data_IF_335081552363
#
_entry.id   IF_335081552363
#
_cell.length_a   1.000
_cell.length_b   1.000
_cell.length_c   1.000
_cell.angle_alpha   90.00
_cell.angle_beta   90.00
_cell.angle_gamma   90.00
#
_symmetry.space_group_name_H-M   'P 1'
#
loop_
_entity.id
_entity.type
_entity.pdbx_description
1 polymer ?
#
# COMPACT_ATOMS: atom_id res chain seq x y z
N UNK A 1 21.35 14.13 -8.74
CA UNK A 1 22.44 15.21 -8.76
C UNK A 1 21.52 16.24 -8.99
N UNK A 2 22.05 16.87 -8.30
CA UNK A 2 21.27 18.50 -8.70
C UNK A 2 22.00 19.21 -9.21
N UNK A 3 21.62 20.02 -10.29
CA UNK A 3 21.83 21.10 -11.50
C UNK A 3 20.74 22.18 -11.42
N UNK A 4 21.63 23.00 -12.03
CA UNK A 4 21.04 24.94 -12.28
C UNK A 4 20.53 25.05 -13.44
N UNK A 5 19.43 25.93 -13.96
CA UNK A 5 19.24 26.01 -15.24
C UNK A 5 18.69 27.53 -15.28
N UNK A 6 19.19 28.32 -15.81
CA UNK A 6 18.27 29.50 -16.01
C UNK A 6 17.75 29.83 -16.97
N UNK A 7 16.32 30.62 -16.43
CA UNK A 7 14.93 30.41 -17.30
C UNK A 7 15.40 31.90 -17.78
N UNK A 8 15.27 31.59 -19.63
CA UNK A 8 15.35 32.36 -20.80
C UNK A 8 14.77 33.47 -20.53
N UNK A 9 13.52 33.46 -19.73
CA UNK A 9 12.73 35.04 -19.92
C UNK A 9 12.88 35.92 -18.56
N UNK A 10 13.09 35.10 -17.26
CA UNK A 10 13.09 35.67 -16.02
C UNK A 10 14.28 36.08 -15.35
N UNK A 11 15.21 35.45 -16.67
CA UNK A 11 16.62 35.40 -15.70
C UNK A 11 17.29 34.63 -14.86
N UNK A 12 15.91 34.15 -13.45
CA UNK A 12 15.74 33.77 -12.70
C UNK A 12 16.60 31.95 -12.70
N UNK A 13 17.93 31.89 -11.92
CA UNK A 13 18.38 30.47 -11.59
C UNK A 13 17.31 29.48 -10.89
N UNK A 14 16.56 28.25 -11.49
CA UNK A 14 15.79 27.17 -10.40
C UNK A 14 17.18 25.72 -10.85
N UNK A 15 16.82 25.31 -9.15
CA UNK A 15 17.60 24.16 -9.01
C UNK A 15 16.56 23.39 -9.62
N UNK A 16 17.27 22.13 -10.32
CA UNK A 16 16.45 20.85 -10.61
C UNK A 16 17.30 19.96 -10.06
N UNK A 17 16.55 18.52 -10.02
CA UNK A 17 17.02 17.01 -9.93
C UNK A 17 16.64 15.93 -10.61
N UNK A 18 18.08 15.24 -10.49
CA UNK A 18 17.78 13.79 -11.37
C UNK A 18 16.14 13.73 -11.78
N UNK A 19 15.35 13.39 -10.69
CA UNK A 19 13.90 13.13 -10.96
C UNK A 19 13.07 13.54 -11.52
N UNK A 20 13.32 15.52 -11.14
CA UNK A 20 12.73 15.92 -11.84
C UNK A 20 12.85 16.23 -13.57
N UNK A 21 14.17 15.86 -14.04
CA UNK A 21 14.84 15.17 -15.38
C UNK A 21 13.15 13.89 -15.97
N UNK A 22 13.80 12.60 -14.91
CA UNK A 22 13.14 11.43 -14.90
C UNK A 22 11.28 11.93 -15.06
N UNK A 23 11.05 12.90 -14.14
CA UNK A 23 9.63 13.33 -14.72
C UNK A 23 9.01 13.84 -15.70
N UNK A 24 10.21 14.52 -16.33
CA UNK A 24 9.65 14.77 -18.05
C UNK A 24 9.65 14.11 -19.22
N UNK A 25 10.74 12.98 -18.83
CA UNK A 25 11.07 12.42 -19.91
C UNK A 25 10.35 10.81 -19.77
N UNK A 26 10.10 10.65 -18.61
CA UNK A 26 9.56 9.06 -18.35
C UNK A 26 7.62 8.97 -18.58
N UNK A 27 7.43 7.95 -18.67
CA UNK A 27 5.98 7.91 -18.49
C UNK A 27 5.37 7.94 -16.95
N UNK A 28 4.90 8.71 -16.14
CA UNK A 28 4.93 9.39 -14.92
C UNK A 28 3.22 8.32 -14.87
N UNK A 29 2.47 8.22 -15.57
CA UNK A 29 1.15 7.20 -15.25
C UNK A 29 1.77 5.87 -14.80
N UNK A 30 2.47 5.18 -15.79
CA UNK A 30 3.13 3.65 -15.30
C UNK A 30 4.09 3.98 -14.39
N UNK A 31 4.70 4.79 -13.94
CA UNK A 31 5.72 5.16 -13.15
C UNK A 31 7.21 3.95 -13.69
N UNK A 32 7.17 4.52 -15.38
CA UNK A 32 8.25 3.71 -16.37
C UNK A 32 9.03 4.79 -17.02
N UNK A 33 9.99 4.51 -16.97
CA UNK A 33 11.16 5.07 -18.13
C UNK A 33 12.00 3.99 -19.15
N UNK A 34 12.08 4.37 -20.05
CA UNK A 34 12.87 3.42 -21.54
C UNK A 34 13.95 3.78 -21.37
N UNK A 35 15.06 3.05 -21.51
CA UNK A 35 16.46 2.93 -22.08
C UNK A 35 16.10 1.63 -23.00
N UNK A 36 16.63 1.86 -23.95
CA UNK A 36 16.85 0.68 -25.10
C UNK A 36 15.45 0.17 -25.42
N UNK A 37 15.25 -1.43 -25.09
CA UNK A 37 14.01 -1.96 -24.76
C UNK A 37 13.46 -2.43 -23.82
N UNK A 38 14.30 -1.93 -22.32
CA UNK A 38 14.38 -2.50 -21.25
C UNK A 38 13.45 -1.04 -20.39
N UNK A 39 12.68 -1.60 -19.15
CA UNK A 39 11.91 -0.51 -18.98
C UNK A 39 12.11 -1.03 -17.16
N UNK A 40 12.38 0.72 -16.71
CA UNK A 40 12.97 1.24 -15.36
C UNK A 40 11.37 1.71 -14.23
N UNK A 41 11.65 1.41 -13.26
CA UNK A 41 10.78 2.53 -12.63
C UNK A 41 11.49 3.88 -12.29
N UNK A 42 10.99 4.74 -12.29
CA UNK A 42 10.89 6.05 -11.92
C UNK A 42 11.36 6.43 -10.46
N UNK A 43 10.25 5.75 -9.61
CA UNK A 43 10.06 5.97 -8.35
C UNK A 43 11.16 5.17 -7.23
N UNK A 44 11.94 4.16 -8.34
CA UNK A 44 13.25 3.35 -7.66
C UNK A 44 15.02 4.09 -7.47
N UNK A 45 14.35 5.48 -7.92
CA UNK A 45 15.42 6.15 -8.33
C UNK A 45 16.75 6.51 -7.46
N UNK A 46 17.51 5.61 -7.40
CA UNK A 46 18.87 6.21 -6.20
C UNK A 46 19.85 7.00 -6.72
N UNK A 47 20.63 7.86 -5.63
CA UNK A 47 22.28 8.31 -6.38
C UNK A 47 22.80 7.55 -6.00
N UNK A 48 23.58 7.08 -7.03
CA UNK A 48 24.95 6.35 -6.68
C UNK A 48 26.53 7.92 -5.83
N UNK A 49 26.57 8.55 -6.82
CA UNK A 49 27.63 9.46 -6.37
C UNK A 49 27.20 10.53 -5.40
N UNK A 50 26.90 10.89 -4.59
CA UNK A 50 26.64 11.75 -3.44
C UNK A 50 26.98 11.53 -2.33
N UNK A 51 27.64 12.33 -2.13
CA UNK A 51 28.82 12.24 -0.71
C UNK A 51 28.26 12.90 0.55
N UNK A 52 27.19 11.74 0.96
CA UNK A 52 26.32 11.97 2.79
C UNK A 52 26.08 10.59 3.30
N UNK A 53 27.28 10.14 3.96
CA UNK A 53 26.89 9.07 4.83
C UNK A 53 25.70 8.38 5.10
N UNK A 54 25.27 7.54 5.44
CA UNK A 54 24.19 6.31 6.02
C UNK A 54 23.17 7.35 6.53
N UNK A 55 21.97 7.70 5.76
CA UNK A 55 21.08 7.48 5.69
C UNK A 55 20.27 5.85 5.15
N UNK A 56 20.42 4.97 5.90
CA UNK A 56 19.47 3.83 5.80
C UNK A 56 17.80 4.58 5.71
N UNK A 57 18.21 4.84 4.20
CA UNK A 57 16.36 4.81 3.55
C UNK A 57 15.48 3.85 3.82
N UNK A 58 14.92 4.40 5.19
CA UNK A 58 13.88 3.59 6.07
C UNK A 58 12.88 3.22 4.28
N UNK A 59 13.23 2.16 3.16
CA UNK A 59 12.67 1.80 2.23
C UNK A 59 11.22 1.16 2.80
N UNK A 60 9.92 1.64 3.66
CA UNK A 60 9.02 0.92 3.42
C UNK A 60 9.00 0.26 2.48
N UNK A 61 8.78 -1.41 2.88
CA UNK A 61 7.73 -2.26 2.08
C UNK A 61 6.58 -2.71 2.51
N UNK A 62 6.33 -2.41 1.22
CA UNK A 62 4.85 -2.71 1.67
C UNK A 62 4.52 -4.41 1.85
N UNK A 63 4.03 -4.82 2.74
CA UNK A 63 4.01 -6.62 3.38
C UNK A 63 2.48 -6.78 3.53
N UNK A 64 1.99 -7.56 2.78
CA UNK A 64 0.20 -8.50 3.07
C UNK A 64 0.38 -8.88 4.53
N UNK A 65 -0.11 -8.83 5.17
CA UNK A 65 -0.46 -9.47 6.55
C UNK A 65 -1.97 -10.44 6.50
N UNK A 66 -1.83 -11.53 6.98
CA UNK A 66 -3.22 -12.39 6.45
C UNK A 66 -3.80 -12.72 8.34
N UNK A 67 -4.81 -12.36 8.46
CA UNK A 67 -5.03 -13.03 9.86
C UNK A 67 -6.56 -14.26 9.27
N UNK A 68 -6.07 -15.04 10.27
CA UNK A 68 -7.51 -16.24 9.90
C UNK A 68 -8.25 -16.25 11.13
N UNK A 69 -9.38 -15.92 10.90
CA UNK A 69 -10.21 -16.15 11.50
C UNK A 69 -11.33 -17.68 11.62
N UNK A 70 -11.13 -18.05 12.57
CA UNK A 70 -12.29 -19.23 12.99
C UNK A 70 -13.50 -19.20 13.65
N UNK A 71 -14.60 -19.62 12.68
CA UNK A 71 -15.84 -20.02 12.89
C UNK A 71 -16.15 -21.20 13.64
N UNK A 72 -16.86 -20.38 14.97
CA UNK A 72 -16.74 -21.73 15.94
C UNK A 72 -18.06 -22.31 15.71
N UNK A 73 -18.88 -21.95 15.71
CA UNK A 73 -20.22 -22.25 15.27
C UNK A 73 -20.74 -21.09 14.25
N UNK A 74 -22.07 -22.18 14.16
CA UNK A 74 -22.74 -21.35 12.70
C UNK A 74 -23.56 -20.74 13.25
N UNK A 75 -23.78 -19.89 12.02
CA UNK A 75 -24.17 -18.29 12.12
C UNK A 75 -23.14 -17.60 13.33
N UNK A 76 -21.86 -17.58 13.55
CA UNK A 76 -21.64 -16.75 14.39
C UNK A 76 -21.40 -15.35 13.52
N UNK A 77 -21.11 -14.52 14.02
CA UNK A 77 -21.02 -12.87 13.32
C UNK A 77 -19.79 -11.99 13.89
N UNK A 78 -19.40 -12.77 15.14
CA UNK A 78 -18.43 -11.76 15.90
C UNK A 78 -17.01 -12.73 16.03
N UNK A 79 -15.60 -11.79 15.90
CA UNK A 79 -14.65 -12.01 15.61
C UNK A 79 -13.79 -11.69 16.21
N UNK A 80 -12.74 -12.30 17.47
CA UNK A 80 -11.85 -11.31 17.99
C UNK A 80 -10.70 -10.71 17.08
N UNK A 81 -10.90 -9.48 16.76
CA UNK A 81 -9.74 -9.19 15.58
C UNK A 81 -8.84 -7.88 16.47
N UNK A 82 -7.81 -8.43 16.43
CA UNK A 82 -6.50 -7.38 17.09
C UNK A 82 -5.76 -6.31 16.25
N UNK A 83 -6.06 -6.45 15.32
CA UNK A 83 -4.85 -5.58 14.00
C UNK A 83 -5.13 -3.99 14.69
N UNK A 84 -3.73 -3.30 14.87
CA UNK A 84 -3.42 -1.85 14.54
C UNK A 84 -3.48 -1.75 13.32
N UNK A 85 -4.54 -1.34 12.63
CA UNK A 85 -5.20 -0.76 12.03
C UNK A 85 -5.29 0.51 11.68
N UNK A 86 -4.48 1.63 11.18
CA UNK A 86 -4.65 2.89 11.68
C UNK A 86 -5.66 3.50 10.39
N UNK A 87 -6.03 2.92 9.20
CA UNK A 87 -6.66 2.79 8.17
C UNK A 87 -7.79 1.09 7.96
N UNK A 88 -8.90 1.55 8.53
CA UNK A 88 -9.87 0.72 8.47
C UNK A 88 -10.30 0.32 6.82
N UNK A 89 -10.29 0.65 6.41
CA UNK A 89 -10.97 0.95 4.49
C UNK A 89 -9.73 0.19 4.13
N UNK A 90 -8.50 -0.01 4.68
CA UNK A 90 -7.44 -0.96 3.82
C UNK A 90 -7.65 -2.18 3.59
N UNK A 91 -9.08 -2.64 5.03
CA UNK A 91 -8.92 -4.30 5.25
C UNK A 91 -9.74 -5.00 4.06
N UNK A 92 -9.44 -6.07 3.97
CA UNK A 92 -10.29 -6.82 2.80
C UNK A 92 -10.70 -8.10 4.18
N UNK A 93 -11.90 -8.65 3.77
CA UNK A 93 -12.55 -9.81 4.41
C UNK A 93 -12.60 -10.74 3.27
N UNK A 94 -11.99 -11.62 3.34
CA UNK A 94 -12.57 -12.63 2.62
C UNK A 94 -13.16 -13.99 3.16
N UNK A 95 -14.02 -14.75 2.29
CA UNK A 95 -14.82 -16.02 2.83
C UNK A 95 -14.34 -16.58 1.97
N UNK A 96 -14.46 -18.00 1.69
CA UNK A 96 -14.06 -18.84 0.77
C UNK A 96 -13.86 -18.56 -0.63
N UNK A 97 -12.78 -17.37 -0.64
CA UNK A 97 -12.28 -16.63 -1.66
C UNK A 97 -13.19 -15.76 -2.27
N UNK A 98 -13.98 -15.32 -1.85
CA UNK A 98 -15.08 -14.43 -1.65
C UNK A 98 -14.35 -12.85 -1.31
N UNK A 99 -13.86 -12.13 -1.80
CA UNK A 99 -13.72 -10.30 -1.00
C UNK A 99 -15.04 -9.53 -0.86
N UNK A 100 -14.98 -9.23 0.10
CA UNK A 100 -15.70 -8.31 0.90
C UNK A 100 -15.50 -6.76 1.42
N UNK A 101 -15.89 -5.80 1.34
CA UNK A 101 -15.50 -4.62 1.50
C UNK A 101 -16.09 -4.49 2.74
N UNK A 102 -15.07 -3.37 3.84
CA UNK A 102 -15.22 -2.53 5.13
C UNK A 102 -16.16 -1.72 4.75
N UNK A 103 -16.92 -1.77 6.50
CA UNK A 103 -18.09 -0.49 6.18
C UNK A 103 -19.02 -1.12 7.37
N UNK A 104 -19.58 0.19 7.80
CA UNK A 104 -20.33 -0.01 9.32
C UNK A 104 -22.17 -0.61 8.06
N UNK A 105 -22.18 0.05 7.19
CA UNK A 105 -22.89 -0.37 5.84
C UNK A 105 -22.90 -1.40 4.87
N UNK A 106 -21.63 -2.00 4.96
CA UNK A 106 -21.28 -3.11 3.87
C UNK A 106 -20.97 -4.65 4.93
N UNK A 107 -21.03 -5.37 4.00
CA UNK A 107 -20.77 -6.81 4.24
C UNK A 107 -20.12 -6.86 6.16
N UNK A 108 -18.82 -6.25 6.19
CA UNK A 108 -18.62 -6.30 7.41
C UNK A 108 -17.89 -5.09 7.86
N UNK A 109 -17.55 -4.87 9.06
CA UNK A 109 -16.65 -3.79 9.86
C UNK A 109 -16.20 -3.97 10.94
N UNK A 110 -15.01 -3.05 11.41
CA UNK A 110 -13.91 -3.68 12.63
C UNK A 110 -14.70 -2.45 13.65
N UNK A 111 -14.49 -2.52 15.03
CA UNK A 111 -14.80 -1.86 15.92
C UNK A 111 -14.90 -2.18 17.58
N UNK A 112 -13.98 -0.88 18.15
CA UNK A 112 -13.08 -2.12 19.52
C UNK A 112 -12.31 -3.32 19.82
N UNK A 113 -11.65 -3.56 18.70
CA UNK A 113 -11.14 -5.11 18.27
C UNK A 113 -11.94 -6.16 18.50
N UNK A 114 -13.07 -5.99 17.68
CA UNK A 114 -13.88 -7.07 17.18
C UNK A 114 -14.34 -7.06 15.48
N UNK A 115 -14.36 -7.76 14.95
CA UNK A 115 -14.93 -7.69 13.56
C UNK A 115 -16.18 -8.43 13.92
N UNK A 116 -17.44 -7.49 12.91
CA UNK A 116 -18.62 -7.43 13.01
C UNK A 116 -18.71 -8.26 11.31
N UNK A 117 -19.35 -9.21 11.14
CA UNK A 117 -20.13 -9.71 9.65
C UNK A 117 -21.84 -9.46 9.88
N UNK A 118 -21.99 -9.00 8.85
CA UNK A 118 -23.32 -8.49 8.20
C UNK A 118 -23.61 -9.05 7.06
N UNK A 119 -22.84 -9.63 6.53
CA UNK A 119 -23.22 -10.49 4.56
C UNK A 119 -24.38 -11.14 4.64
N UNK A 120 -24.56 -11.44 3.51
CA UNK A 120 -26.00 -11.44 3.05
C UNK A 120 -26.43 -13.53 3.84
N UNK A 121 -25.30 -14.01 4.33
CA UNK A 121 -25.35 -15.26 4.24
C UNK A 121 -24.69 -15.55 5.68
N UNK A 122 -25.37 -17.09 6.69
CA UNK A 122 -24.78 -16.85 7.95
C UNK A 122 -23.46 -18.00 7.12
N UNK A 123 -22.42 -17.44 8.28
CA UNK A 123 -21.34 -18.70 8.37
C UNK A 123 -21.12 -20.05 8.87
N UNK A 124 -20.45 -20.44 8.44
CA UNK A 124 -20.27 -22.21 8.74
C UNK A 124 -18.74 -22.66 9.40
N UNK A 125 -18.62 -23.30 10.22
CA UNK A 125 -17.75 -23.81 10.87
C UNK A 125 -16.82 -24.27 10.10
N UNK A 126 -17.15 -24.95 8.67
CA UNK A 126 -16.68 -25.19 7.14
C UNK A 126 -15.56 -24.17 6.40
N UNK A 127 -16.54 -22.83 6.77
CA UNK A 127 -15.69 -21.81 5.40
C UNK A 127 -14.51 -21.27 6.33
N UNK A 128 -13.97 -20.92 5.27
CA UNK A 128 -12.40 -20.27 5.41
C UNK A 128 -12.43 -18.67 5.26
N UNK A 129 -12.16 -18.06 6.59
CA UNK A 129 -12.50 -16.90 7.02
C UNK A 129 -11.15 -16.29 7.42
N UNK A 130 -10.70 -14.99 6.41
CA UNK A 130 -9.56 -14.38 7.11
C UNK A 130 -9.53 -12.91 6.53
N UNK A 131 -9.22 -12.00 7.53
CA UNK A 131 -8.91 -10.43 6.50
C UNK A 131 -7.52 -10.55 6.15
N UNK A 132 -7.39 -9.83 5.11
CA UNK A 132 -5.75 -9.26 4.40
C UNK A 132 -5.61 -7.81 4.50
N UNK A 133 -4.53 -7.26 5.42
CA UNK A 133 -4.49 -5.74 5.24
C UNK A 133 -2.69 -5.15 4.67
N UNK A 134 -2.30 -4.29 4.33
CA UNK A 134 -0.98 -4.31 3.73
C UNK A 134 -0.44 -3.19 5.33
N UNK A 135 0.41 -3.94 5.64
CA UNK A 135 1.43 -3.12 6.25
C UNK A 135 2.77 -2.72 6.17
N UNK A 136 3.05 -1.52 6.57
CA UNK A 136 4.22 -0.78 6.01
C UNK A 136 5.26 -0.96 7.28
N UNK A 137 6.31 -2.38 6.59
CA UNK A 137 7.55 -2.86 7.23
C UNK A 137 8.78 -2.02 7.32
N UNK A 138 9.67 -1.62 8.37
CA UNK A 138 11.11 -1.52 8.15
C UNK A 138 12.11 -2.16 8.20
N UNK A 139 13.46 -1.97 7.74
CA UNK A 139 14.45 -3.06 7.77
C UNK A 139 15.52 -2.08 8.90
#
# INVERSE_FOLDING_TARGET
MLFKLTNIRTRIQKTFSTKDLLSLIGDRVNDEIRFGKERYRISTLQEVDGGSSNSSSLVWRPEWTKIDLIVSTSGQMDFAFSAEVNDPEGLFLVINGALFDHGSHSAFHVDAGVLHWHGRFSLEPSDVVYVKYLTLNHN
#
